data_IF_119008735765
#
_entry.id   IF_119008735765
#
_cell.length_a   1.000
_cell.length_b   1.000
_cell.length_c   1.000
_cell.angle_alpha   90.00
_cell.angle_beta   90.00
_cell.angle_gamma   90.00
#
_symmetry.space_group_name_H-M   'P 1'
#
loop_
_entity.id
_entity.type
_entity.pdbx_description
1 polymer ?
#
# COMPACT_ATOMS: atom_id res chain seq x y z
N UNK A 1 -17.53 -6.98 -2.36
CA UNK A 1 -18.29 -8.59 -2.08
C UNK A 1 -18.97 -8.60 -2.74
N UNK A 2 -20.19 -8.17 -2.52
CA UNK A 2 -21.50 -8.79 -3.40
C UNK A 2 -21.78 -8.82 -4.75
N UNK A 3 -20.72 -8.67 -5.39
CA UNK A 3 -20.25 -9.01 -6.70
C UNK A 3 -19.15 -10.15 -6.86
N UNK A 4 -18.77 -10.82 -6.11
CA UNK A 4 -17.81 -11.83 -5.80
C UNK A 4 -18.59 -13.28 -5.43
N UNK A 5 -19.98 -12.70 -4.59
CA UNK A 5 -20.47 -13.54 -4.09
C UNK A 5 -21.31 -14.43 -5.57
N UNK A 6 -22.03 -13.05 -6.04
CA UNK A 6 -22.51 -13.91 -6.90
C UNK A 6 -22.15 -14.81 -7.72
N UNK A 7 -20.94 -14.63 -8.43
CA UNK A 7 -19.66 -14.99 -9.02
C UNK A 7 -19.58 -16.68 -8.63
N UNK A 8 -19.18 -16.73 -7.46
CA UNK A 8 -18.89 -17.70 -6.60
C UNK A 8 -19.99 -18.63 -6.32
N UNK A 9 -21.63 -18.04 -6.38
CA UNK A 9 -22.36 -19.13 -6.29
C UNK A 9 -22.92 -20.06 -7.72
N UNK A 10 -22.39 -19.79 -8.87
CA UNK A 10 -22.61 -20.51 -10.06
C UNK A 10 -20.68 -20.44 -10.66
N UNK A 11 -19.83 -20.45 -10.03
CA UNK A 11 -18.34 -20.82 -10.70
C UNK A 11 -17.16 -21.35 -9.76
N UNK A 12 -16.76 -22.25 -9.79
CA UNK A 12 -15.62 -22.83 -8.68
C UNK A 12 -14.63 -21.78 -8.68
N UNK A 13 -14.14 -21.66 -7.79
CA UNK A 13 -13.07 -20.75 -6.90
C UNK A 13 -12.25 -21.31 -6.11
N UNK A 14 -11.25 -22.21 -6.53
CA UNK A 14 -10.20 -22.58 -5.35
C UNK A 14 -9.78 -21.47 -4.44
N UNK A 15 -9.20 -20.19 -4.86
CA UNK A 15 -8.67 -19.59 -4.25
C UNK A 15 -8.57 -18.07 -4.94
N UNK A 16 -8.72 -16.72 -3.81
CA UNK A 16 -9.01 -15.19 -4.38
C UNK A 16 -7.30 -14.70 -3.69
N UNK A 17 -6.52 -13.91 -4.76
CA UNK A 17 -5.50 -13.25 -4.26
C UNK A 17 -5.35 -11.74 -4.17
N UNK A 18 -5.93 -11.12 -3.01
CA UNK A 18 -5.73 -10.01 -3.44
C UNK A 18 -4.89 -9.07 -2.05
N UNK A 19 -4.54 -7.67 -1.98
CA UNK A 19 -3.38 -6.84 -0.70
C UNK A 19 -4.05 -5.78 -0.74
N UNK A 20 -3.20 -5.19 0.23
CA UNK A 20 -3.91 -4.16 1.33
C UNK A 20 -5.44 -4.30 1.88
N UNK A 21 -5.85 -3.19 2.25
CA UNK A 21 -7.34 -2.58 3.12
C UNK A 21 -8.24 -3.76 2.13
N UNK A 22 -8.37 -3.47 0.98
CA UNK A 22 -8.81 -4.77 0.05
C UNK A 22 -9.42 -6.41 0.52
N UNK A 23 -7.80 -6.73 0.21
CA UNK A 23 -7.83 -8.01 0.73
C UNK A 23 -8.27 -8.65 1.97
N UNK A 24 -7.85 -7.37 3.37
CA UNK A 24 -8.05 -7.57 4.36
C UNK A 24 -10.00 -7.57 4.14
N UNK A 25 -10.43 -6.72 4.10
CA UNK A 25 -11.44 -6.82 3.61
C UNK A 25 -12.26 -8.10 3.07
N UNK A 26 -11.77 -9.19 2.14
CA UNK A 26 -12.47 -9.90 1.19
C UNK A 26 -12.45 -10.68 2.45
N UNK A 27 -10.94 -11.24 3.03
CA UNK A 27 -10.34 -12.50 3.50
C UNK A 27 -11.68 -12.22 4.72
N UNK A 28 -12.02 -11.57 5.72
CA UNK A 28 -13.22 -11.63 6.62
C UNK A 28 -14.44 -11.96 6.47
N UNK A 29 -14.95 -11.94 4.78
CA UNK A 29 -16.37 -12.08 4.64
C UNK A 29 -16.43 -13.15 3.56
N UNK A 30 -15.57 -13.87 3.08
CA UNK A 30 -15.67 -14.99 2.16
C UNK A 30 -14.81 -16.29 2.47
N UNK A 31 -15.59 -17.41 2.32
CA UNK A 31 -15.56 -18.49 2.64
C UNK A 31 -14.43 -19.22 1.77
N UNK A 32 -14.19 -18.63 0.41
CA UNK A 32 -12.78 -18.67 -0.35
C UNK A 32 -11.75 -18.71 0.27
N UNK A 33 -10.75 -19.20 0.42
CA UNK A 33 -9.52 -18.89 0.45
C UNK A 33 -8.99 -17.71 -0.13
N UNK A 34 -8.74 -16.91 1.17
CA UNK A 34 -8.43 -15.40 0.32
C UNK A 34 -6.30 -14.94 0.71
N UNK A 35 -5.40 -15.01 -0.45
CA UNK A 35 -4.16 -15.32 -0.18
C UNK A 35 -4.15 -13.40 -0.12
N UNK A 36 -3.73 -13.16 0.77
CA UNK A 36 -3.06 -11.65 1.26
C UNK A 36 -1.47 -11.76 0.70
N UNK A 37 -1.58 -10.61 -0.38
CA UNK A 37 0.05 -10.24 -0.72
C UNK A 37 0.44 -8.76 0.42
N UNK A 38 1.51 -9.10 0.98
CA UNK A 38 1.85 -8.29 1.85
C UNK A 38 3.15 -7.71 1.05
N UNK A 39 3.67 -6.58 1.52
CA UNK A 39 4.60 -5.74 0.40
C UNK A 39 6.16 -6.75 1.63
N UNK A 40 7.17 -6.83 1.29
CA UNK A 40 8.33 -7.13 1.29
C UNK A 40 9.18 -5.92 1.85
N UNK A 41 10.10 -6.24 2.75
CA UNK A 41 10.92 -5.40 3.21
C UNK A 41 11.62 -4.84 1.59
N UNK A 42 11.67 -5.98 1.20
CA UNK A 42 12.45 -5.32 -0.73
C UNK A 42 11.76 -4.71 -1.00
N UNK A 43 10.37 -5.05 -1.65
CA UNK A 43 9.27 -3.94 -2.38
C UNK A 43 9.75 -2.98 -2.01
N UNK A 44 9.52 -2.66 -0.71
CA UNK A 44 9.60 -1.40 0.49
C UNK A 44 10.90 -0.75 -0.42
N UNK A 45 12.37 -1.51 -0.17
CA UNK A 45 13.21 -0.72 -0.77
C UNK A 45 13.43 -0.17 -2.22
N UNK A 46 12.96 -0.92 -2.60
CA UNK A 46 12.78 -1.02 -4.30
C UNK A 46 12.01 0.33 -4.03
N UNK A 47 10.67 0.67 -3.92
CA UNK A 47 9.76 1.53 -3.85
C UNK A 47 10.78 2.94 -3.45
N UNK A 48 11.50 2.96 -2.60
CA UNK A 48 12.08 3.72 -1.90
C UNK A 48 13.03 4.42 -3.00
N UNK A 49 13.97 3.50 -3.46
CA UNK A 49 14.85 3.84 -4.37
C UNK A 49 14.18 4.65 -5.61
N UNK A 50 13.44 4.07 -6.28
CA UNK A 50 12.23 4.74 -7.41
C UNK A 50 12.05 6.17 -6.88
N UNK A 51 11.62 6.34 -5.34
CA UNK A 51 11.44 7.31 -4.98
C UNK A 51 12.53 8.44 -4.87
N UNK A 52 13.74 8.14 -4.25
CA UNK A 52 14.85 8.11 -4.07
C UNK A 52 15.52 9.25 -5.04
N UNK A 53 15.25 9.06 -6.45
CA UNK A 53 15.68 9.58 -7.16
C UNK A 53 15.18 10.66 -8.17
N UNK A 54 13.72 10.78 -7.60
CA UNK A 54 12.87 11.86 -7.96
C UNK A 54 12.75 12.89 -6.87
N UNK A 55 12.92 12.51 -5.37
CA UNK A 55 12.71 13.48 -4.40
C UNK A 55 13.41 12.92 -3.15
N UNK A 56 13.89 14.01 -2.19
CA UNK A 56 14.03 13.36 -0.62
C UNK A 56 13.15 13.97 0.21
N UNK A 57 11.94 13.91 -0.44
CA UNK A 57 10.72 14.37 0.50
C UNK A 57 10.12 13.33 0.38
N UNK A 58 9.71 12.28 1.15
CA UNK A 58 8.98 10.83 0.67
C UNK A 58 7.92 10.53 1.45
N UNK A 59 6.61 10.32 1.60
CA UNK A 59 5.89 9.61 2.29
C UNK A 59 5.91 7.94 2.26
N UNK A 60 5.58 7.20 3.06
CA UNK A 60 4.65 5.85 2.92
C UNK A 60 3.70 5.65 3.91
N UNK A 61 2.81 5.61 3.13
CA UNK A 61 1.33 5.23 3.97
C UNK A 61 0.29 3.81 3.87
N UNK A 62 0.60 2.95 4.79
CA UNK A 62 0.05 1.58 4.90
C UNK A 62 -1.22 1.21 5.49
N UNK A 63 -1.94 0.18 5.07
CA UNK A 63 -3.10 -0.28 5.72
C UNK A 63 -2.87 -0.51 7.06
N UNK A 64 -3.83 -0.10 8.22
CA UNK A 64 -3.21 -0.92 9.80
C UNK A 64 -2.47 -0.35 10.14
N UNK A 65 -0.80 -0.88 9.97
CA UNK A 65 0.14 -0.45 10.38
C UNK A 65 1.24 0.21 9.46
N UNK A 66 2.46 0.59 10.54
CA UNK A 66 3.59 1.38 9.81
C UNK A 66 4.71 0.13 9.54
N UNK A 67 5.58 0.08 8.78
CA UNK A 67 6.56 -1.21 9.00
C UNK A 67 7.54 -0.84 9.39
N UNK A 68 7.70 -1.12 10.51
CA UNK A 68 8.37 -1.01 12.01
C UNK A 68 10.38 -1.55 11.44
N UNK A 69 10.53 -2.35 10.47
CA UNK A 69 11.59 -2.03 9.74
C UNK A 69 11.89 -1.10 8.98
N UNK A 70 10.81 0.04 8.73
CA UNK A 70 11.54 1.37 8.24
C UNK A 70 11.87 2.57 8.96
N UNK A 71 11.16 2.40 10.35
CA UNK A 71 11.75 3.13 11.71
C UNK A 71 12.73 3.35 12.04
N UNK A 72 13.47 2.17 12.10
CA UNK A 72 15.36 1.80 12.11
C UNK A 72 16.50 2.04 10.60
N UNK A 73 15.54 1.86 9.46
CA UNK A 73 16.48 2.14 8.34
C UNK A 73 16.32 3.80 8.20
N UNK A 74 15.18 4.56 8.56
CA UNK A 74 15.35 5.59 8.64
C UNK A 74 16.74 6.60 9.57
N UNK A 75 16.30 5.96 10.66
CA UNK A 75 17.22 6.53 11.62
C UNK A 75 18.39 6.51 10.75
N UNK A 76 19.01 5.08 10.61
CA UNK A 76 20.39 4.84 10.48
C UNK A 76 20.76 5.61 9.29
N UNK A 77 19.99 6.10 8.00
CA UNK A 77 20.79 6.53 7.09
C UNK A 77 20.02 7.79 6.65
N UNK A 78 19.25 8.87 8.30
CA UNK A 78 18.94 10.19 7.86
C UNK A 78 17.84 10.19 6.35
N UNK A 79 17.25 9.23 6.55
CA UNK A 79 15.82 9.92 5.62
C UNK A 79 14.94 10.63 6.44
N UNK A 80 14.21 11.96 5.20
CA UNK A 80 13.54 12.44 5.29
C UNK A 80 12.15 11.63 4.46
N UNK A 81 11.41 10.51 5.44
CA UNK A 81 10.58 9.51 5.34
C UNK A 81 9.65 10.22 6.09
N UNK A 82 8.31 9.98 6.05
CA UNK A 82 6.99 10.27 6.88
C UNK A 82 6.28 8.77 6.93
N UNK A 83 6.26 8.17 8.12
CA UNK A 83 5.44 7.06 7.81
C UNK A 83 4.09 6.93 8.48
N UNK A 84 3.32 6.91 7.83
CA UNK A 84 1.70 6.76 8.35
C UNK A 84 0.63 5.78 7.89
N UNK A 85 -0.30 5.19 8.73
CA UNK A 85 -1.44 4.47 8.24
C UNK A 85 -2.62 4.41 8.05
N UNK A 86 -3.28 3.91 7.58
CA UNK A 86 -4.77 4.51 7.46
C UNK A 86 -4.94 3.05 7.63
N UNK A 87 -6.81 3.10 8.19
CA UNK A 87 -7.87 2.39 8.46
C UNK A 87 -9.22 2.69 7.25
N UNK A 88 -9.77 3.59 7.44
CA UNK A 88 -10.86 4.27 6.19
C UNK A 88 -10.08 5.04 5.10
N UNK A 89 -10.35 4.93 4.09
CA UNK A 89 -10.57 5.97 2.81
C UNK A 89 -10.19 7.69 3.16
N UNK A 90 -11.45 7.71 4.15
CA UNK A 90 -11.30 9.32 5.14
C UNK A 90 -9.85 9.26 5.69
N UNK A 91 -9.67 8.32 6.59
CA UNK A 91 -8.05 8.72 7.27
C UNK A 91 -7.17 8.93 6.15
N UNK A 92 -7.33 7.52 4.68
CA UNK A 92 -5.92 7.39 3.72
C UNK A 92 -6.38 9.31 3.45
N UNK A 93 -7.31 9.88 3.12
CA UNK A 93 -7.08 11.39 2.41
C UNK A 93 -6.42 12.05 3.37
N UNK A 94 -6.71 12.27 4.67
CA UNK A 94 -6.21 12.99 5.84
C UNK A 94 -5.08 12.72 5.66
N UNK A 95 -4.58 11.93 5.99
CA UNK A 95 -3.09 11.20 5.51
C UNK A 95 -2.19 11.84 4.43
N UNK A 96 -3.43 11.60 3.36
CA UNK A 96 -2.16 12.61 2.08
C UNK A 96 -2.38 13.70 1.90
N UNK A 97 -3.16 14.46 2.28
CA UNK A 97 -3.38 16.20 2.75
C UNK A 97 -2.31 16.63 3.49
N UNK A 98 -2.38 15.87 4.72
CA UNK A 98 -1.33 16.67 5.60
C UNK A 98 0.17 16.13 5.47
N UNK A 99 0.79 14.79 4.48
CA UNK A 99 2.18 15.20 3.97
C UNK A 99 2.02 15.93 2.73
N UNK A 100 0.67 16.28 2.01
CA UNK A 100 1.15 17.58 1.01
C UNK A 100 1.72 18.53 1.71
N UNK A 101 0.61 18.92 2.70
CA UNK A 101 1.03 20.37 3.55
C UNK A 101 2.57 20.60 4.10
N UNK A 102 2.33 19.41 4.34
CA UNK A 102 4.27 19.42 5.24
C UNK A 102 5.37 19.10 3.87
N UNK A 103 5.07 19.30 2.29
CA UNK A 103 6.04 19.47 1.44
C UNK A 103 6.68 18.33 0.89
N UNK A 104 5.93 16.78 0.87
CA UNK A 104 5.53 15.33 0.67
C UNK A 104 5.79 15.94 -0.79
N UNK A 105 6.86 15.29 -2.09
CA UNK A 105 6.66 15.22 -3.23
C UNK A 105 6.63 13.74 -3.83
N UNK A 106 6.43 12.63 -2.77
CA UNK A 106 6.45 11.51 -3.57
C UNK A 106 5.99 10.77 -2.09
N UNK A 107 5.33 10.23 -2.88
CA UNK A 107 3.88 8.63 -1.48
C UNK A 107 4.06 7.25 -2.25
N UNK A 108 4.84 6.55 -1.39
CA UNK A 108 4.85 4.98 -1.44
C UNK A 108 3.71 4.52 -0.69
N UNK A 109 2.91 3.84 -1.30
CA UNK A 109 1.65 3.12 -0.62
C UNK A 109 0.99 1.83 -1.46
N UNK A 110 -0.09 1.39 -1.34
CA UNK A 110 -1.07 0.83 -1.87
C UNK A 110 -1.60 1.68 -3.33
N UNK A 111 -2.99 1.20 -3.99
CA UNK A 111 -3.37 1.29 -5.41
C UNK A 111 -4.12 2.68 -4.44
N UNK A 112 -5.20 2.69 -3.51
CA UNK A 112 -5.54 3.94 -2.81
C UNK A 112 -4.68 5.07 -2.65
N UNK A 113 -3.70 4.67 -2.34
CA UNK A 113 -2.71 5.76 -1.48
C UNK A 113 -1.88 6.45 -2.86
N UNK A 114 -1.74 5.38 -3.63
CA UNK A 114 -1.18 6.29 -5.52
C UNK A 114 -2.11 6.67 -6.08
N UNK A 115 -3.36 6.85 -6.06
CA UNK A 115 -4.40 7.60 -6.73
C UNK A 115 -4.42 8.78 -5.91
N UNK A 116 -4.87 8.97 -4.53
CA UNK A 116 -4.87 9.89 -4.15
C UNK A 116 -3.39 10.75 -4.11
N UNK A 117 -2.34 9.91 -3.75
CA UNK A 117 -0.98 10.96 -3.66
C UNK A 117 -1.32 11.82 -5.46
N UNK A 118 -1.32 11.37 -6.49
CA UNK A 118 -1.70 11.77 -7.87
C UNK A 118 -2.95 13.11 -7.98
N UNK A 119 -4.04 12.51 -7.20
CA UNK A 119 -5.23 13.25 -7.46
C UNK A 119 -4.66 14.65 -6.35
N UNK A 120 -3.43 14.48 -5.31
CA UNK A 120 -2.90 15.62 -4.49
C UNK A 120 -2.07 16.44 -5.14
N UNK A 121 -1.18 15.70 -6.63
CA UNK A 121 -0.36 16.66 -7.52
C UNK A 121 0.96 15.97 -6.63
N UNK A 122 0.87 15.18 -5.99
CA UNK A 122 2.35 14.09 -5.73
C UNK A 122 2.60 13.13 -6.35
N UNK A 123 3.77 12.41 -6.51
CA UNK A 123 3.90 11.20 -7.34
C UNK A 123 3.58 10.14 -6.55
N UNK A 124 2.80 9.37 -7.01
CA UNK A 124 2.22 7.97 -6.43
C UNK A 124 3.36 6.77 -6.76
N UNK A 125 3.73 5.93 -6.03
CA UNK A 125 4.97 4.57 -6.30
C UNK A 125 3.95 3.90 -5.49
N UNK A 126 3.27 2.89 -6.35
CA UNK A 126 2.82 1.33 -6.24
C UNK A 126 4.45 0.55 -5.03
N UNK A 127 3.65 0.11 -4.29
CA UNK A 127 4.70 -0.22 -3.36
C UNK A 127 4.92 -2.27 -3.72
N UNK A 128 4.06 -2.37 -4.09
CA UNK A 128 4.47 -4.06 -4.58
C UNK A 128 4.71 -4.13 -5.51
N UNK A 129 5.48 -4.88 -5.60
CA UNK A 129 7.02 -5.33 -6.99
C UNK A 129 6.29 -6.42 -7.98
N UNK A 130 6.64 -6.84 -8.75
CA UNK A 130 6.30 -7.84 -9.69
C UNK A 130 6.92 -9.21 -9.45
N UNK A 131 7.94 -9.46 -8.41
CA UNK A 131 8.55 -10.34 -7.70
C UNK A 131 7.52 -11.06 -6.72
N UNK A 132 6.86 -9.69 -5.88
CA UNK A 132 5.98 -10.05 -5.10
C UNK A 132 4.47 -10.66 -5.31
N UNK A 133 3.92 -9.99 -6.46
CA UNK A 133 2.98 -10.53 -7.02
C UNK A 133 3.21 -11.84 -7.47
N UNK A 134 4.13 -11.83 -8.55
CA UNK A 134 4.56 -13.12 -8.99
C UNK A 134 4.31 -14.35 -7.71
N UNK A 135 5.03 -14.13 -6.98
CA UNK A 135 5.10 -15.31 -6.15
C UNK A 135 3.51 -15.35 -5.15
N UNK A 136 2.65 -14.67 -5.20
CA UNK A 136 1.44 -14.73 -4.90
C UNK A 136 0.72 -15.90 -5.45
N UNK A 137 0.92 -16.11 -6.97
CA UNK A 137 0.70 -17.02 -8.15
C UNK A 137 1.10 -18.41 -8.18
#
# INVERSE_FOLDING_TARGET
VTYIRKKLANERCDAIIAAGSNGAYLKSRLSVPVILIKPSGYDVLQALAKAGKLTSSIGVVTYQETIPALVAFQKTFNLRLDQRSYITEEDARGQINELKANGTEAVVGAGLITDLAEEAGMTGIFIYSAATVRQAF
#
